data_IF_351059339888
#
_entry.id   IF_351059339888
#
_cell.length_a   1.000
_cell.length_b   1.000
_cell.length_c   1.000
_cell.angle_alpha   90.00
_cell.angle_beta   90.00
_cell.angle_gamma   90.00
#
_symmetry.space_group_name_H-M   'P 1'
#
loop_
_entity.id
_entity.type
_entity.pdbx_description
1 polymer ?
#
# COMPACT_ATOMS: atom_id res chain seq x y z
N UNK A 1 -17.28 -2.94 13.28
CA UNK A 1 -16.50 -2.99 11.95
C UNK A 1 -17.05 -1.77 11.09
N UNK A 2 -18.23 -1.40 11.38
CA UNK A 2 -18.53 0.24 10.90
C UNK A 2 -17.34 1.32 11.00
N UNK A 3 -16.73 1.25 12.05
CA UNK A 3 -15.68 2.48 12.66
C UNK A 3 -14.58 2.07 11.96
N UNK A 4 -14.45 0.89 11.68
CA UNK A 4 -13.25 0.43 11.13
C UNK A 4 -13.29 0.59 9.60
N UNK A 5 -14.65 0.59 8.78
CA UNK A 5 -14.61 0.50 7.46
C UNK A 5 -14.27 2.19 7.10
N UNK A 6 -14.88 2.89 8.41
CA UNK A 6 -15.25 4.81 7.71
C UNK A 6 -13.36 4.69 8.19
N UNK A 7 -12.82 4.21 8.87
CA UNK A 7 -11.18 4.91 9.79
C UNK A 7 -10.26 4.22 8.12
N UNK A 8 -10.84 3.34 7.72
CA UNK A 8 -9.81 2.69 6.70
C UNK A 8 -9.94 3.24 5.04
N UNK A 9 -10.91 4.21 5.28
CA UNK A 9 -11.43 4.81 3.99
C UNK A 9 -11.32 6.61 4.07
N UNK A 10 -10.70 6.68 4.88
CA UNK A 10 -10.59 7.42 5.52
C UNK A 10 -8.72 7.97 5.33
N UNK A 11 -8.69 7.34 5.52
CA UNK A 11 -6.65 6.54 5.70
C UNK A 11 -6.54 6.49 4.35
N UNK A 12 -7.25 5.64 3.34
CA UNK A 12 -7.33 5.33 1.90
C UNK A 12 -7.34 6.85 1.16
N UNK A 13 -8.22 7.53 1.90
CA UNK A 13 -8.85 9.03 1.40
C UNK A 13 -7.46 9.98 1.29
N UNK A 14 -6.74 10.34 2.83
CA UNK A 14 -5.44 10.71 3.03
C UNK A 14 -4.66 10.27 2.66
N UNK A 15 -4.17 9.11 2.94
CA UNK A 15 -3.02 8.80 1.67
C UNK A 15 -3.16 8.88 0.17
N UNK A 16 -3.88 9.12 -0.32
CA UNK A 16 -4.30 9.64 -1.75
C UNK A 16 -3.98 10.92 -2.05
N UNK A 17 -4.69 11.38 -0.98
CA UNK A 17 -4.32 12.87 -0.91
C UNK A 17 -3.02 13.27 -1.28
N UNK A 18 -2.49 13.22 0.35
CA UNK A 18 -0.84 13.36 0.39
C UNK A 18 -0.12 12.77 -0.81
N UNK A 19 -0.28 11.23 -1.45
CA UNK A 19 0.22 11.25 -2.12
C UNK A 19 0.17 11.85 -3.84
N UNK A 20 -0.85 12.28 -4.17
CA UNK A 20 -1.34 13.20 -5.14
C UNK A 20 -0.68 15.13 -4.94
N UNK A 21 -0.26 15.46 -3.73
CA UNK A 21 0.13 16.79 -3.13
C UNK A 21 1.66 16.41 -3.57
N UNK A 22 1.92 15.56 -3.53
CA UNK A 22 3.55 15.15 -3.04
C UNK A 22 4.50 15.13 -4.32
N UNK A 23 3.28 13.98 -5.05
CA UNK A 23 3.60 13.95 -6.95
C UNK A 23 3.62 15.37 -7.69
N UNK A 24 1.90 16.48 -7.20
CA UNK A 24 2.37 17.58 -7.66
C UNK A 24 3.38 18.50 -7.44
N UNK A 25 3.86 18.40 -6.44
CA UNK A 25 5.19 19.59 -5.83
C UNK A 25 6.48 18.78 -6.52
N UNK A 26 6.25 17.30 -6.88
CA UNK A 26 7.63 16.66 -7.53
C UNK A 26 7.45 17.23 -9.11
N UNK A 27 5.84 17.26 -9.57
CA UNK A 27 6.35 17.76 -11.19
C UNK A 27 6.55 19.10 -11.41
N UNK A 28 6.35 20.64 -10.38
CA UNK A 28 6.78 21.50 -10.33
C UNK A 28 8.00 21.73 -10.50
N UNK A 29 9.03 20.99 -9.99
CA UNK A 29 10.20 21.30 -9.57
C UNK A 29 10.82 20.95 -11.25
N UNK A 30 12.28 21.83 -11.30
CA UNK A 30 12.97 22.07 -12.59
C UNK A 30 13.38 20.44 -12.76
N UNK A 31 13.57 19.66 -13.54
CA UNK A 31 14.32 18.18 -14.24
C UNK A 31 15.43 18.85 -14.35
N UNK A 32 16.34 18.76 -13.02
CA UNK A 32 17.91 18.81 -13.25
C UNK A 32 18.71 17.40 -13.02
N UNK A 33 19.50 17.35 -14.29
CA UNK A 33 20.17 15.64 -14.28
C UNK A 33 19.33 14.86 -13.53
N UNK A 34 19.65 13.27 -13.54
CA UNK A 34 19.40 12.15 -12.95
C UNK A 34 19.90 12.26 -11.40
N UNK A 35 19.39 12.02 -10.37
CA UNK A 35 20.28 12.04 -9.00
C UNK A 35 20.45 13.26 -8.46
N UNK A 36 19.50 14.55 -8.80
CA UNK A 36 19.93 15.74 -7.82
C UNK A 36 19.19 15.36 -6.16
N UNK A 37 20.66 15.20 -5.70
CA UNK A 37 20.17 14.80 -4.36
C UNK A 37 19.39 16.42 -3.32
N UNK A 38 19.31 17.33 -4.40
CA UNK A 38 19.13 19.19 -3.61
C UNK A 38 17.75 18.76 -3.88
N UNK A 39 17.08 17.49 -5.22
CA UNK A 39 15.70 17.36 -4.85
C UNK A 39 14.61 17.50 -3.94
N UNK A 40 15.58 16.75 -2.71
CA UNK A 40 14.90 16.44 -1.41
C UNK A 40 14.33 17.67 -0.58
N UNK A 41 15.66 18.54 -0.67
CA UNK A 41 15.76 19.85 -0.22
C UNK A 41 15.04 20.99 -0.61
N UNK A 42 14.96 21.05 -2.15
CA UNK A 42 13.81 21.80 -2.92
C UNK A 42 12.45 21.33 -2.43
N UNK A 43 12.36 20.62 -2.36
CA UNK A 43 10.75 20.24 -2.16
C UNK A 43 10.08 20.28 -0.65
N UNK A 44 10.84 19.91 0.41
CA UNK A 44 11.20 20.53 1.95
C UNK A 44 10.77 21.93 2.20
N UNK A 45 11.07 22.70 0.98
CA UNK A 45 11.15 23.93 1.32
C UNK A 45 9.83 24.92 0.48
N UNK A 46 8.66 23.42 -0.46
CA UNK A 46 7.92 23.80 -1.14
C UNK A 46 6.16 23.52 -0.62
N UNK A 47 5.67 24.63 0.00
CA UNK A 47 4.51 24.68 0.39
C UNK A 47 3.30 23.58 -0.27
N UNK A 48 3.08 23.10 -0.85
CA UNK A 48 2.66 21.98 -1.69
C UNK A 48 2.81 20.72 -0.58
N UNK A 49 4.46 20.63 -0.73
CA UNK A 49 4.97 19.47 0.01
C UNK A 49 4.60 19.52 1.30
N UNK A 50 4.83 20.51 1.55
CA UNK A 50 5.07 19.93 3.41
C UNK A 50 3.16 20.18 3.64
N UNK A 51 2.05 20.67 2.80
CA UNK A 51 0.84 20.37 2.92
C UNK A 51 0.65 19.12 2.80
N UNK A 52 1.53 18.26 2.07
CA UNK A 52 1.10 16.64 2.24
C UNK A 52 1.23 16.03 3.21
N UNK A 53 1.88 16.24 4.06
CA UNK A 53 2.30 16.13 5.44
C UNK A 53 0.89 15.63 6.36
N UNK A 54 -0.01 16.39 6.28
CA UNK A 54 -1.16 16.59 7.24
C UNK A 54 -2.13 15.76 6.70
N UNK A 55 -2.37 15.15 5.55
CA UNK A 55 -3.29 14.30 5.02
C UNK A 55 -2.22 12.83 5.23
N UNK A 56 -1.21 12.77 5.32
CA UNK A 56 -0.21 12.13 5.70
C UNK A 56 -0.70 11.20 7.16
N UNK A 57 0.08 12.02 8.08
CA UNK A 57 -0.40 12.14 9.40
C UNK A 57 -1.99 11.81 9.92
N UNK A 58 -2.83 12.19 9.27
CA UNK A 58 -4.29 11.92 9.38
C UNK A 58 -4.45 10.36 8.88
N UNK A 59 -3.67 10.00 7.48
CA UNK A 59 -3.83 8.91 7.05
C UNK A 59 -3.48 7.45 7.85
N UNK A 60 -1.93 8.22 8.29
CA UNK A 60 -1.75 6.78 9.23
C UNK A 60 -2.51 7.13 10.91
N UNK A 61 -2.61 7.79 11.46
CA UNK A 61 -3.58 7.98 12.31
C UNK A 61 -5.10 6.88 12.42
N UNK A 62 -5.82 7.55 11.24
CA UNK A 62 -6.95 6.54 10.38
C UNK A 62 -6.92 5.60 10.55
N UNK A 63 -5.56 4.87 9.89
CA UNK A 63 -4.73 3.52 9.40
C UNK A 63 -4.67 2.88 10.83
N UNK A 64 -4.06 3.41 11.56
CA UNK A 64 -4.03 2.71 13.37
C UNK A 64 -5.44 2.60 13.72
N UNK A 65 -6.41 3.69 13.74
CA UNK A 65 -7.83 3.46 14.51
C UNK A 65 -8.44 2.28 13.53
N UNK A 66 -8.56 2.41 12.22
CA UNK A 66 -9.14 1.01 11.64
C UNK A 66 -8.19 -0.15 11.71
N UNK A 67 -6.73 -0.75 12.16
CA UNK A 67 -6.50 -1.74 12.45
C UNK A 67 -6.79 -2.14 14.20
N UNK A 68 -6.95 -1.17 14.63
CA UNK A 68 -7.28 -1.05 16.05
C UNK A 68 -8.61 -1.53 16.29
N UNK A 69 -10.05 -1.39 15.39
CA UNK A 69 -10.98 -1.57 15.48
C UNK A 69 -11.79 -3.19 14.51
N UNK A 70 -10.69 -3.57 13.29
CA UNK A 70 -10.52 -4.18 12.05
C UNK A 70 -9.98 -4.78 11.97
N UNK A 71 -10.51 -5.96 11.11
CA UNK A 71 -9.66 -7.20 10.67
C UNK A 71 -8.36 -6.77 10.27
N UNK A 72 -7.26 -7.00 9.63
CA UNK A 72 -5.99 -6.71 8.84
C UNK A 72 -6.48 -6.94 7.52
N UNK A 73 -6.86 -8.37 7.39
CA UNK A 73 -7.71 -8.79 5.95
C UNK A 73 -8.41 -7.95 5.46
N UNK A 74 -9.51 -7.00 6.12
CA UNK A 74 -10.67 -5.99 5.70
C UNK A 74 -9.82 -4.55 5.49
N UNK A 75 -8.79 -4.34 6.00
CA UNK A 75 -8.10 -3.23 6.21
C UNK A 75 -7.48 -2.73 5.07
N UNK A 76 -6.58 -3.84 5.11
CA UNK A 76 -5.48 -3.80 3.70
C UNK A 76 -6.42 -3.64 1.89
N UNK A 77 -7.18 -4.43 1.75
CA UNK A 77 -7.81 -4.41 0.57
C UNK A 77 -8.54 -2.86 0.47
N UNK A 78 -9.09 -2.74 1.64
CA UNK A 78 -9.85 -1.05 1.93
C UNK A 78 -8.68 -0.17 1.38
N UNK A 79 -8.21 -0.39 1.59
CA UNK A 79 -6.90 1.07 1.59
C UNK A 79 -6.23 1.18 -0.24
N UNK A 80 -6.28 -0.57 -0.28
CA UNK A 80 -6.01 -0.26 -1.75
C UNK A 80 -6.80 0.69 -2.78
N UNK A 81 -8.05 0.38 -2.21
CA UNK A 81 -9.29 1.50 -2.82
C UNK A 81 -8.43 3.10 -2.93
N UNK A 82 -8.10 3.34 -1.96
CA UNK A 82 -7.25 4.84 -2.14
C UNK A 82 -6.57 4.95 -3.58
N UNK A 83 -5.78 4.33 -4.59
CA UNK A 83 -5.61 4.01 -5.41
C UNK A 83 -6.36 5.04 -7.00
N UNK A 84 -7.87 3.87 -6.32
CA UNK A 84 -9.10 4.66 -7.65
C UNK A 84 -9.15 5.82 -6.88
N UNK A 85 -9.21 6.22 -5.30
CA UNK A 85 -9.41 7.49 -5.66
C UNK A 85 -8.58 8.43 -5.69
N UNK A 86 -7.21 8.45 -5.97
CA UNK A 86 -6.44 9.00 -6.05
C UNK A 86 -6.67 9.37 -8.12
N UNK A 87 -6.94 8.55 -8.61
CA UNK A 87 -7.48 8.65 -10.36
C UNK A 87 -8.33 10.19 -9.96
N UNK A 88 -9.61 9.83 -9.31
CA UNK A 88 -10.40 10.62 -9.65
C UNK A 88 -10.54 11.94 -8.88
N UNK A 89 -8.56 12.21 -7.32
CA UNK A 89 -8.96 13.12 -6.84
C UNK A 89 -7.90 14.21 -8.00
N UNK A 90 -7.09 13.16 -8.96
CA UNK A 90 -6.56 14.20 -10.37
C UNK A 90 -7.45 14.36 -11.24
N UNK A 91 -8.43 13.41 -11.45
CA UNK A 91 -9.05 13.92 -12.46
C UNK A 91 -9.71 15.75 -12.24
N UNK A 92 -10.49 15.64 -10.71
CA UNK A 92 -11.05 16.51 -10.55
C UNK A 92 -10.18 17.96 -10.50
N UNK A 93 -8.47 17.86 -10.00
CA UNK A 93 -7.65 18.84 -9.32
C UNK A 93 -7.17 19.24 -11.05
N UNK A 94 -7.12 18.06 -12.09
CA UNK A 94 -6.74 18.53 -12.92
C UNK A 94 -7.72 19.32 -14.24
N UNK A 95 -8.73 19.39 -13.93
CA UNK A 95 -10.32 20.24 -14.49
C UNK A 95 -9.94 19.16 -15.63
N UNK A 96 -9.61 18.25 -15.80
CA UNK A 96 -9.64 17.02 -17.26
C UNK A 96 -10.70 16.11 -16.95
N UNK A 97 -11.50 15.65 -17.97
CA UNK A 97 -12.49 14.46 -17.78
C UNK A 97 -11.54 13.15 -17.76
N UNK A 98 -12.17 12.30 -16.75
CA UNK A 98 -12.11 10.82 -16.75
C UNK A 98 -11.47 10.34 -18.03
N UNK A 99 -10.75 9.92 -18.19
CA UNK A 99 -10.48 8.97 -19.16
C UNK A 99 -11.14 7.62 -19.17
N UNK A 100 -11.86 7.05 -20.11
CA UNK A 100 -12.74 6.01 -20.27
C UNK A 100 -12.28 4.60 -19.46
N UNK A 101 -10.44 4.95 -19.97
CA UNK A 101 -9.98 3.55 -18.85
C UNK A 101 -9.62 3.46 -17.56
N UNK A 102 -9.11 5.02 -17.18
CA UNK A 102 -9.54 5.25 -15.99
C UNK A 102 -10.94 4.99 -15.07
N UNK A 103 -11.61 5.43 -16.19
CA UNK A 103 -13.15 5.50 -15.01
C UNK A 103 -13.54 3.56 -15.13
N UNK A 104 -13.14 2.83 -16.60
CA UNK A 104 -12.94 1.50 -16.42
C UNK A 104 -12.14 0.54 -15.28
N UNK A 105 -10.75 1.44 -15.20
CA UNK A 105 -10.05 0.66 -13.64
C UNK A 105 -10.44 0.76 -12.85
N UNK A 106 -11.42 1.95 -12.32
CA UNK A 106 -12.19 2.39 -10.88
C UNK A 106 -13.21 1.52 -10.63
N UNK A 107 -13.54 1.47 -11.89
CA UNK A 107 -15.53 0.76 -11.44
C UNK A 107 -15.07 -0.94 -11.46
N UNK A 108 -13.96 -1.26 -12.31
CA UNK A 108 -13.34 -3.15 -11.92
C UNK A 108 -12.99 -3.07 -10.85
N UNK A 109 -12.04 -2.42 -10.41
CA UNK A 109 -11.43 -2.46 -9.11
C UNK A 109 -12.37 -2.47 -7.85
N UNK A 110 -13.22 -0.81 -7.88
CA UNK A 110 -14.36 -1.05 -7.13
C UNK A 110 -14.93 -2.39 -6.34
N UNK A 111 -15.72 -2.74 -7.85
CA UNK A 111 -16.41 -3.40 -7.81
C UNK A 111 -16.08 -5.08 -7.12
N UNK A 112 -14.62 -5.39 -7.39
CA UNK A 112 -13.88 -6.73 -7.55
C UNK A 112 -13.27 -6.42 -5.78
N UNK A 113 -13.28 -4.93 -4.62
CA UNK A 113 -13.38 -5.00 -3.39
C UNK A 113 -14.51 -5.32 -2.92
N UNK A 114 -15.73 -4.58 -3.61
CA UNK A 114 -16.80 -4.32 -2.57
C UNK A 114 -17.43 -5.98 -2.88
N UNK A 115 -17.10 -6.35 -3.94
CA UNK A 115 -17.62 -8.15 -3.92
C UNK A 115 -16.58 -9.32 -3.04
N UNK A 116 -15.78 -8.81 -2.88
CA UNK A 116 -14.33 -9.06 -2.00
C UNK A 116 -14.80 -9.37 -0.75
N UNK A 117 -15.21 -8.29 0.00
CA UNK A 117 -15.51 -7.68 0.99
C UNK A 117 -16.83 -8.49 1.16
N UNK A 118 -17.96 -8.25 0.63
CA UNK A 118 -19.13 -8.67 0.30
C UNK A 118 -19.03 -10.23 1.10
N UNK A 119 -18.62 -11.32 0.19
CA UNK A 119 -18.23 -12.64 -0.14
C UNK A 119 -17.49 -12.94 1.08
N UNK A 120 -16.22 -12.95 1.23
CA UNK A 120 -15.13 -12.90 2.06
C UNK A 120 -15.50 -12.86 3.21
N UNK A 121 -16.50 -12.14 3.93
CA UNK A 121 -17.38 -11.65 5.15
C UNK A 121 -15.84 -11.80 6.18
N UNK A 122 -14.95 -10.88 6.12
CA UNK A 122 -13.72 -11.06 7.08
C UNK A 122 -13.76 -10.35 8.18
N UNK A 123 -13.92 -11.36 9.34
CA UNK A 123 -13.75 -11.86 10.92
C UNK A 123 -12.26 -11.34 11.48
N UNK A 124 -12.20 -10.62 12.61
CA UNK A 124 -11.31 -10.35 13.66
C UNK A 124 -11.00 -12.10 14.38
N UNK A 125 -9.73 -12.34 14.28
CA UNK A 125 -9.25 -13.20 15.38
C UNK A 125 -8.82 -12.94 16.69
N UNK A 126 -7.65 -13.33 17.28
CA UNK A 126 -6.90 -12.73 18.51
C UNK A 126 -6.28 -11.12 18.10
N UNK A 127 -6.22 -10.71 18.99
CA UNK A 127 -5.86 -9.23 19.15
C UNK A 127 -4.11 -9.39 19.48
N UNK A 128 -3.60 -10.34 20.02
CA UNK A 128 -2.21 -10.96 20.50
C UNK A 128 -1.50 -12.11 20.03
N UNK A 129 -1.20 -11.87 18.56
CA UNK A 129 -0.45 -13.13 18.45
C UNK A 129 0.59 -13.80 19.19
N UNK A 130 0.85 -14.82 19.35
CA UNK A 130 1.97 -15.46 20.41
C UNK A 130 3.25 -15.53 19.39
N UNK A 131 4.19 -15.59 20.15
CA UNK A 131 5.25 -15.83 19.60
C UNK A 131 5.59 -16.60 18.68
N UNK A 132 5.41 -17.43 18.43
CA UNK A 132 5.86 -18.59 17.58
C UNK A 132 4.79 -18.15 16.24
N UNK A 133 3.53 -17.27 16.15
CA UNK A 133 3.09 -16.77 14.89
C UNK A 133 3.90 -15.70 14.37
N UNK A 134 4.78 -15.13 15.17
CA UNK A 134 5.72 -13.99 14.96
C UNK A 134 7.05 -14.39 14.33
N UNK A 135 7.74 -15.89 14.70
CA UNK A 135 8.39 -16.11 14.18
C UNK A 135 8.48 -16.58 12.57
N UNK A 136 7.06 -17.06 12.42
CA UNK A 136 7.14 -17.92 11.29
C UNK A 136 6.46 -16.42 10.32
N UNK A 137 6.03 -15.63 10.62
CA UNK A 137 5.93 -14.02 9.93
C UNK A 137 7.40 -13.70 9.45
N UNK A 138 8.09 -13.52 10.22
CA UNK A 138 9.60 -12.82 10.87
C UNK A 138 9.97 -13.66 9.49
N UNK A 139 10.39 -15.61 9.32
CA UNK A 139 10.88 -16.35 8.79
C UNK A 139 9.95 -16.21 7.27
N UNK A 140 8.88 -16.42 6.73
CA UNK A 140 8.34 -15.79 5.92
C UNK A 140 8.70 -14.47 4.80
N UNK A 141 9.12 -13.57 5.80
CA UNK A 141 9.20 -12.06 5.26
C UNK A 141 10.47 -11.82 4.80
N UNK A 142 11.77 -12.67 5.96
CA UNK A 142 13.26 -12.86 5.56
C UNK A 142 13.15 -13.65 3.95
N UNK A 143 12.78 -14.82 4.07
CA UNK A 143 12.63 -15.52 2.88
C UNK A 143 12.66 -15.08 1.65
N UNK A 144 11.17 -14.20 1.89
CA UNK A 144 10.74 -13.52 0.61
C UNK A 144 11.55 -12.65 0.25
N UNK A 145 11.67 -11.96 0.77
CA UNK A 145 12.67 -10.84 0.26
C UNK A 145 13.81 -11.18 0.12
N UNK A 146 14.69 -12.22 1.04
CA UNK A 146 15.91 -12.30 0.45
C UNK A 146 15.86 -12.94 -0.48
N UNK A 147 14.54 -13.84 -1.25
CA UNK A 147 14.96 -14.58 -2.33
C UNK A 147 14.36 -13.50 -3.82
N UNK A 148 13.72 -12.67 -3.23
CA UNK A 148 13.54 -11.41 -4.52
C UNK A 148 14.64 -10.85 -4.32
N UNK A 149 15.54 -10.20 -3.57
CA UNK A 149 16.67 -9.31 -3.47
C UNK A 149 17.78 -10.08 -4.25
N UNK A 150 18.07 -11.57 -4.28
CA UNK A 150 18.59 -12.39 -4.95
C UNK A 150 18.43 -12.75 -6.07
N UNK A 151 17.15 -12.73 -6.77
CA UNK A 151 16.50 -13.15 -7.76
C UNK A 151 16.89 -11.93 -8.71
N UNK A 152 16.61 -10.64 -8.28
CA UNK A 152 16.63 -9.31 -8.77
C UNK A 152 18.49 -8.62 -9.00
N UNK A 153 19.89 -9.59 -8.79
CA UNK A 153 21.01 -9.14 -8.76
C UNK A 153 20.88 -10.22 -10.20
N UNK A 154 20.34 -11.08 -10.76
CA UNK A 154 20.17 -11.81 -12.24
C UNK A 154 19.14 -11.18 -13.17
N UNK A 155 17.97 -10.39 -12.40
CA UNK A 155 17.18 -9.93 -13.45
C UNK A 155 17.47 -8.91 -14.55
N UNK A 156 16.81 -8.52 -15.65
CA UNK A 156 16.79 -7.55 -16.26
C UNK A 156 16.15 -6.52 -16.12
N UNK A 157 16.36 -4.52 -15.89
CA UNK A 157 15.58 -4.18 -15.05
C UNK A 157 14.24 -3.97 -15.21
N UNK A 158 13.52 -4.54 -15.78
CA UNK A 158 12.25 -4.04 -15.80
C UNK A 158 11.68 -5.24 -14.49
N UNK A 159 11.82 -6.92 -14.98
CA UNK A 159 12.03 -8.07 -13.81
C UNK A 159 12.70 -7.43 -12.37
N UNK A 160 13.90 -6.82 -12.86
CA UNK A 160 13.98 -6.40 -11.18
C UNK A 160 13.47 -5.43 -10.50
N UNK A 161 12.84 -4.59 -10.91
CA UNK A 161 11.76 -3.05 -10.65
C UNK A 161 10.51 -4.16 -9.88
N UNK A 162 10.09 -5.25 -10.56
CA UNK A 162 8.65 -6.08 -10.33
C UNK A 162 9.44 -6.78 -8.98
N UNK A 163 10.66 -7.47 -9.06
CA UNK A 163 11.01 -8.40 -7.78
C UNK A 163 10.98 -7.57 -6.60
N UNK A 164 11.75 -6.11 -6.58
CA UNK A 164 11.99 -5.49 -5.77
C UNK A 164 10.37 -4.57 -5.07
N UNK A 165 10.12 -4.38 -5.91
CA UNK A 165 8.41 -3.76 -5.57
C UNK A 165 7.13 -4.92 -4.80
N UNK A 166 7.66 -6.45 -5.28
CA UNK A 166 7.32 -7.19 -4.05
C UNK A 166 7.90 -7.25 -2.50
N UNK A 167 8.94 -7.01 -2.83
CA UNK A 167 9.42 -7.25 -1.59
C UNK A 167 9.10 -6.61 -0.56
N UNK A 168 8.95 -4.62 -1.45
CA UNK A 168 8.38 -3.48 -0.42
C UNK A 168 7.15 -4.23 -0.02
N UNK A 169 6.56 -4.50 -1.14
CA UNK A 169 4.93 -4.66 -0.44
C UNK A 169 4.64 -5.80 0.92
N UNK A 170 6.05 -7.19 0.53
CA UNK A 170 5.82 -7.95 1.83
C UNK A 170 6.09 -6.94 2.84
N UNK A 171 7.10 -6.33 3.04
CA UNK A 171 7.90 -5.17 4.06
C UNK A 171 6.59 -4.20 4.75
N UNK A 172 5.82 -3.54 3.52
CA UNK A 172 4.48 -2.87 4.20
C UNK A 172 3.66 -3.29 4.46
N UNK A 173 3.09 -4.84 4.05
CA UNK A 173 2.02 -5.49 4.62
C UNK A 173 2.58 -6.25 6.08
N UNK A 174 3.77 -6.39 6.08
CA UNK A 174 4.13 -6.74 7.66
C UNK A 174 3.92 -6.01 8.64
N UNK A 175 4.90 -4.53 7.95
CA UNK A 175 4.47 -3.13 8.56
C UNK A 175 2.95 -2.83 8.96
N UNK A 176 2.14 -3.13 8.37
CA UNK A 176 0.40 -3.00 8.97
C UNK A 176 -0.41 -3.91 9.98
N UNK A 177 0.80 -5.46 9.69
CA UNK A 177 0.60 -6.34 10.77
C UNK A 177 1.09 -6.01 12.26
N UNK A 178 2.31 -5.05 12.44
CA UNK A 178 3.10 -4.81 13.52
C UNK A 178 2.17 -3.38 14.06
N UNK A 179 1.58 -2.36 13.34
CA UNK A 179 0.99 -1.62 13.40
C UNK A 179 -0.30 -1.84 13.77
N UNK A 180 -0.72 -2.88 13.38
CA UNK A 180 -2.07 -3.59 14.20
C UNK A 180 -1.69 -4.26 15.71
N UNK A 181 -0.83 -5.01 15.96
CA UNK A 181 -0.45 -5.39 17.15
C UNK A 181 0.04 -4.24 18.18
N UNK A 182 0.70 -3.12 17.63
CA UNK A 182 1.03 -2.25 18.34
C UNK A 182 -0.26 -1.05 19.02
N UNK A 183 -0.77 -0.50 18.07
CA UNK A 183 -2.14 -0.21 17.76
C UNK A 183 -3.73 -0.46 18.91
N UNK A 184 -3.29 -1.87 18.72
CA UNK A 184 -4.15 -2.20 20.04
C UNK A 184 -3.51 -2.76 21.28
N UNK A 185 -2.29 -2.04 21.55
CA UNK A 185 -1.82 -2.10 22.87
C UNK A 185 -1.40 0.08 23.29
N UNK A 186 -2.73 0.36 22.81
CA UNK A 186 -2.53 1.46 22.78
C UNK A 186 -3.89 2.09 24.10
N UNK A 187 -3.10 2.50 24.98
CA UNK A 187 -4.34 2.35 26.11
C UNK A 187 -3.70 4.25 26.97
N UNK A 188 -3.29 5.46 26.01
CA UNK A 188 -2.82 6.24 26.09
C UNK A 188 -1.35 6.63 26.69
N UNK A 189 -0.51 5.79 27.05
CA UNK A 189 0.97 5.74 27.52
C UNK A 189 1.88 5.78 26.15
N UNK A 190 2.35 6.87 26.36
CA UNK A 190 3.13 7.06 24.90
C UNK A 190 4.71 6.21 25.42
N UNK A 191 5.01 6.09 26.69
CA UNK A 191 6.32 5.49 27.13
C UNK A 191 6.49 3.77 26.63
N UNK A 192 5.04 3.69 27.39
CA UNK A 192 4.61 2.29 27.53
C UNK A 192 4.94 1.70 25.84
N UNK A 193 4.22 2.44 24.70
CA UNK A 193 4.82 2.26 23.45
C UNK A 193 5.98 2.14 22.64
N UNK A 194 6.48 3.14 23.31
CA UNK A 194 8.00 3.99 23.21
C UNK A 194 8.84 2.25 23.53
N UNK A 195 8.62 1.80 24.73
CA UNK A 195 9.27 0.53 25.52
C UNK A 195 8.68 -0.67 24.78
N UNK A 196 8.11 -0.72 23.92
CA UNK A 196 7.28 -2.00 23.52
C UNK A 196 8.09 -2.58 22.17
N UNK A 197 9.02 -3.29 21.88
CA UNK A 197 9.68 -3.82 21.04
C UNK A 197 8.91 -4.36 19.44
N UNK A 198 7.70 -3.94 19.62
CA UNK A 198 6.92 -4.38 18.38
C UNK A 198 6.82 -3.06 17.50
N UNK A 199 6.92 -1.66 18.12
CA UNK A 199 6.76 -0.21 18.04
C UNK A 199 8.53 -0.37 16.85
N UNK A 200 9.48 -0.63 17.78
CA UNK A 200 11.03 -0.62 17.20
C UNK A 200 10.81 -1.76 16.14
N UNK A 201 10.63 -2.79 15.90
CA UNK A 201 10.36 -3.44 14.78
C UNK A 201 9.30 -3.33 13.33
N UNK A 202 7.96 -2.20 13.79
CA UNK A 202 7.49 -1.37 13.11
C UNK A 202 8.77 -0.48 12.49
N UNK A 203 9.30 0.13 13.06
CA UNK A 203 9.85 1.56 12.27
C UNK A 203 10.83 0.87 11.53
N UNK A 204 11.57 -0.01 12.21
CA UNK A 204 12.92 -1.10 11.07
C UNK A 204 11.69 -1.89 9.67
N UNK A 205 11.15 -2.14 10.14
CA UNK A 205 10.49 -2.89 8.80
C UNK A 205 10.02 -2.10 7.91
N UNK A 206 9.40 -0.85 7.71
CA UNK A 206 8.70 0.31 7.59
C UNK A 206 9.71 0.98 6.78
N UNK A 207 10.83 1.35 7.70
CA UNK A 207 11.87 2.18 6.77
C UNK A 207 12.46 1.24 5.71
N UNK A 208 12.60 0.30 6.37
CA UNK A 208 13.51 -0.96 5.37
C UNK A 208 12.64 -1.25 3.96
N UNK A 209 11.21 -1.24 3.87
CA UNK A 209 10.11 -1.17 2.93
C UNK A 209 10.20 0.14 1.84
N UNK A 210 10.43 0.95 2.70
CA UNK A 210 10.79 2.54 2.38
C UNK A 210 12.16 2.69 1.34
N UNK A 211 12.85 2.09 1.32
CA UNK A 211 14.61 2.29 1.35
C UNK A 211 14.21 0.61 -0.31
N UNK A 212 13.38 0.13 0.37
CA UNK A 212 13.69 -1.21 -1.22
C UNK A 212 12.18 -0.28 -2.31
N UNK A 213 10.96 0.05 -1.96
CA UNK A 213 10.41 0.77 -2.73
C UNK A 213 11.26 2.05 -3.71
N UNK A 214 12.22 2.52 -2.99
CA UNK A 214 13.06 3.56 -3.48
C UNK A 214 13.37 2.98 -4.94
N UNK A 215 14.29 1.76 -4.22
CA UNK A 215 15.15 0.87 -5.22
C UNK A 215 14.78 0.56 -6.36
N UNK A 216 13.19 -0.12 -5.98
CA UNK A 216 12.49 -0.67 -7.20
C UNK A 216 12.10 0.60 -8.11
N UNK A 217 11.76 1.50 -7.73
CA UNK A 217 11.28 2.79 -8.61
C UNK A 217 12.41 3.54 -9.48
N UNK A 218 13.82 2.84 -9.21
CA UNK A 218 14.93 3.13 -10.29
C UNK A 218 15.20 2.29 -11.06
N UNK A 219 14.55 1.22 -11.42
CA UNK A 219 15.02 0.04 -11.99
C UNK A 219 13.24 -0.64 -12.78
N UNK A 220 12.97 -0.34 -14.39
CA UNK A 220 11.97 -0.40 -15.36
C UNK A 220 10.98 1.30 -15.12
N UNK A 221 10.31 0.13 -16.07
CA UNK A 221 9.06 1.16 -16.27
C UNK A 221 7.95 1.65 -14.67
N UNK A 222 8.19 2.51 -14.32
CA UNK A 222 7.32 2.93 -12.66
C UNK A 222 6.18 2.58 -12.32
N UNK A 223 5.65 2.01 -13.62
CA UNK A 223 4.16 0.70 -13.83
C UNK A 223 4.44 0.03 -12.81
N UNK A 224 5.59 -1.03 -13.32
CA UNK A 224 5.86 -2.61 -13.18
C UNK A 224 6.31 -2.81 -11.39
N UNK A 225 7.21 -1.99 -10.92
CA UNK A 225 7.84 -1.94 -9.57
C UNK A 225 5.68 -1.52 -8.62
N UNK A 226 4.89 -0.50 -9.24
CA UNK A 226 4.29 -0.50 -8.37
C UNK A 226 2.80 -1.21 -8.16
N UNK A 227 2.75 -1.78 -9.08
CA UNK A 227 1.63 -2.64 -9.48
C UNK A 227 2.04 -3.86 -8.91
N UNK A 228 3.34 -4.13 -9.30
CA UNK A 228 3.48 -5.40 -7.80
C UNK A 228 3.51 -5.23 -6.48
N UNK A 229 3.79 -4.12 -5.79
CA UNK A 229 3.95 -3.67 -4.43
C UNK A 229 2.47 -3.22 -3.97
N UNK A 230 1.53 -3.01 -4.85
CA UNK A 230 0.13 -2.91 -4.58
C UNK A 230 -0.77 -3.86 -4.66
N UNK A 231 -0.29 -4.54 -5.16
CA UNK A 231 -0.77 -6.18 -5.56
C UNK A 231 -0.43 -6.79 -3.91
N UNK A 232 0.90 -6.92 -3.63
CA UNK A 232 1.49 -8.21 -2.50
C UNK A 232 1.33 -7.13 -1.18
N UNK A 233 0.98 -6.00 -1.21
CA UNK A 233 1.37 -5.42 0.06
C UNK A 233 -0.61 -6.17 0.92
N UNK A 234 -1.54 -5.64 0.06
CA UNK A 234 -2.59 -6.31 0.79
C UNK A 234 -3.10 -8.10 0.91
N UNK A 235 -2.54 -8.77 -0.27
CA UNK A 235 -2.15 -9.86 -0.24
C UNK A 235 -1.37 -10.51 1.00
N UNK A 236 -0.11 -9.64 1.51
CA UNK A 236 0.83 -9.99 2.59
C UNK A 236 0.15 -9.52 3.96
N UNK A 237 -0.94 -8.50 4.27
CA UNK A 237 -1.52 -8.37 5.18
C UNK A 237 -2.60 -9.61 5.45
N UNK A 238 -3.31 -9.83 3.82
CA UNK A 238 -4.16 -10.83 4.10
C UNK A 238 -3.63 -12.27 5.20
N UNK A 239 -2.68 -12.70 4.32
CA UNK A 239 -1.64 -13.82 4.67
C UNK A 239 -1.38 -13.90 6.31
N UNK A 240 -0.72 -12.66 6.66
CA UNK A 240 -0.61 -12.39 7.81
C UNK A 240 -1.79 -12.27 9.08
N UNK A 241 -2.62 -11.78 8.67
CA UNK A 241 -4.02 -11.42 9.49
C UNK A 241 -4.66 -12.57 9.58
N UNK A 242 -4.94 -13.94 8.64
CA UNK A 242 -5.18 -15.58 8.29
C UNK A 242 -4.73 -15.63 9.43
N UNK A 243 -3.31 -16.27 9.40
CA UNK A 243 -2.61 -17.09 9.62
C UNK A 243 -1.87 -16.48 11.28
N UNK A 244 -1.04 -15.10 11.46
CA UNK A 244 -0.56 -15.15 13.07
C UNK A 244 -1.78 -14.39 13.96
N UNK A 245 -2.86 -13.37 13.01
CA UNK A 245 -3.83 -13.50 13.88
C UNK A 245 -5.18 -13.92 13.69
N UNK A 246 -4.93 -15.41 13.06
CA UNK A 246 -5.58 -16.07 13.24
C UNK A 246 -7.23 -15.33 12.64
N UNK A 247 -7.41 -14.42 12.05
CA UNK A 247 -8.86 -13.62 11.62
C UNK A 247 -9.29 -15.03 10.34
N UNK A 248 -10.90 -14.45 10.14
CA UNK A 248 -11.56 -15.69 9.28
C UNK A 248 -12.14 -15.14 8.12
N UNK A 249 -12.11 -15.79 6.82
CA UNK A 249 -12.52 -15.78 5.75
C UNK A 249 -13.46 -16.49 5.30
N UNK A 250 -14.55 -16.27 4.81
CA UNK A 250 -15.34 -16.85 4.53
C UNK A 250 -15.35 -17.91 3.30
N UNK A 251 -14.85 -18.42 2.78
CA UNK A 251 -14.11 -19.42 1.59
C UNK A 251 -14.79 -20.48 1.05
N UNK A 252 -16.23 -20.80 1.34
CA UNK A 252 -16.87 -22.12 1.09
C UNK A 252 -18.03 -22.03 0.37
N UNK A 253 -18.19 -23.34 -0.16
CA UNK A 253 -19.23 -23.37 -1.59
C UNK A 253 -19.10 -22.15 -2.90
N UNK A 254 -20.00 -21.59 -2.72
CA UNK A 254 -20.03 -20.42 -4.03
C UNK A 254 -19.58 -19.27 -3.54
N UNK A 255 -19.08 -18.82 -2.48
CA UNK A 255 -18.31 -17.88 -1.91
C UNK A 255 -16.37 -17.52 -2.60
N UNK A 256 -16.34 -18.84 -2.70
CA UNK A 256 -14.64 -18.91 -3.05
C UNK A 256 -14.40 -18.80 -4.50
N UNK A 257 -15.58 -19.25 -5.58
CA UNK A 257 -15.47 -18.60 -6.90
C UNK A 257 -16.03 -16.88 -7.04
N UNK A 258 -16.55 -16.27 -6.18
CA UNK A 258 -16.90 -14.88 -5.88
C UNK A 258 -15.84 -14.11 -5.41
N UNK A 259 -14.72 -14.75 -4.50
CA UNK A 259 -13.60 -14.10 -3.77
C UNK A 259 -12.24 -14.32 -4.89
N UNK A 260 -12.54 -15.41 -5.29
CA UNK A 260 -11.44 -15.21 -6.78
C UNK A 260 -11.86 -14.78 -7.88
N UNK A 261 -12.86 -14.67 -7.98
CA UNK A 261 -13.45 -13.44 -8.89
C UNK A 261 -12.99 -12.28 -8.87
N UNK A 262 -13.50 -11.63 -7.88
CA UNK A 262 -12.97 -10.47 -6.92
C UNK A 262 -11.68 -10.15 -6.88
N UNK A 263 -10.87 -11.22 -6.35
CA UNK A 263 -9.04 -10.74 -6.77
C UNK A 263 -9.03 -10.24 -7.72
N UNK A 264 -9.12 -10.99 -9.20
CA UNK A 264 -8.67 -11.13 -10.69
C UNK A 264 -9.69 -9.71 -10.71
N UNK A 265 -10.31 -9.30 -10.61
CA UNK A 265 -11.16 -7.96 -10.89
C UNK A 265 -10.34 -7.01 -10.57
N UNK A 266 -9.81 -7.07 -9.16
CA UNK A 266 -9.08 -5.87 -8.61
C UNK A 266 -7.42 -6.13 -8.83
N UNK A 267 -6.98 -6.99 -9.18
CA UNK A 267 -5.89 -7.06 -9.62
C UNK A 267 -5.94 -6.16 -11.31
N UNK A 268 -7.04 -6.70 -12.16
CA UNK A 268 -7.05 -6.03 -13.42
C UNK A 268 -7.82 -4.71 -13.32
N UNK A 269 -8.30 -3.51 -11.83
CA UNK A 269 -8.32 -2.89 -11.95
C UNK A 269 -7.14 -2.16 -11.47
N UNK A 270 -6.43 -2.61 -11.17
CA UNK A 270 -4.70 -2.04 -10.35
C UNK A 270 -4.21 -2.00 -11.53
N UNK A 271 -3.69 -2.73 -12.38
CA UNK A 271 -3.22 -3.14 -14.14
C UNK A 271 -3.65 -2.16 -14.56
N UNK A 272 -4.77 -1.44 -15.16
CA UNK A 272 -5.48 -0.69 -15.81
C UNK A 272 -5.33 0.52 -15.55
N UNK A 273 -5.43 1.06 -14.22
CA UNK A 273 -4.87 2.32 -13.39
C UNK A 273 -3.36 3.04 -13.54
N UNK A 274 -2.60 1.98 -13.22
CA UNK A 274 -0.96 1.90 -13.37
C UNK A 274 -0.25 1.93 -14.70
N UNK A 275 -1.18 1.65 -15.83
CA UNK A 275 -0.20 2.01 -16.89
C UNK A 275 -0.51 3.32 -17.65
N UNK A 276 -1.31 4.04 -16.79
CA UNK A 276 -1.04 5.38 -17.09
C UNK A 276 -0.38 6.36 -16.67
N UNK A 277 0.12 6.33 -15.37
CA UNK A 277 1.49 6.87 -14.78
C UNK A 277 2.26 6.72 -15.37
N UNK A 278 2.81 5.56 -16.12
CA UNK A 278 3.78 5.46 -17.20
C UNK A 278 3.86 6.52 -18.79
N UNK A 279 2.59 6.95 -19.13
CA UNK A 279 2.37 7.56 -20.33
C UNK A 279 2.45 9.24 -20.19
N UNK A 280 2.20 9.50 -19.21
CA UNK A 280 2.95 11.55 -19.01
C UNK A 280 4.21 11.23 -18.21
N UNK A 281 4.97 10.14 -18.19
CA UNK A 281 6.17 9.83 -17.72
C UNK A 281 7.51 10.07 -18.97
N UNK A 282 6.74 9.45 -19.97
CA UNK A 282 7.29 9.47 -21.52
C UNK A 282 7.52 10.90 -21.96
N UNK A 283 8.69 11.81 -22.11
CA UNK A 283 9.10 12.89 -22.89
C UNK A 283 8.77 12.84 -24.56
N UNK A 284 7.28 13.08 -24.73
CA UNK A 284 7.15 13.18 -26.12
C UNK A 284 9.20 13.62 -26.84
N UNK A 285 9.86 12.66 -26.85
CA UNK A 285 10.97 13.76 -27.72
C UNK A 285 10.72 13.74 -29.64
N UNK A 286 9.58 14.21 -29.54
CA UNK A 286 9.45 15.31 -30.86
C UNK A 286 10.56 16.20 -31.41
N UNK A 287 11.77 15.49 -31.70
CA UNK A 287 12.28 15.93 -32.43
C UNK A 287 11.53 16.62 -33.91
#
# INVERSE_FOLDING_TARGET
MTLAVLAALVAAFAFALSTTLHQRAAKQQQRRRALDLRLLSRLLRTRLWQLGWVPDVVGVCAHALALRYGPLTLVQPLLASGLFMAILIEAGWSRQPVHRRDLAATLVGTAGLVTFLAAADPRAGVTEPGASAWWWVAAGTVTTVAGCLLAARRAGDAARGTLLGIAAGVLYGVSAALLKAVAARWHGDPLALALDPRSWALLVVALLGVQVNQAAFQHGRLAAPLVALTLTEPVTGVLVGATAFRETLSLTGVRLPLVVGAVVALVVGVRLGASRATQDATPVLRR
#
